data_IF_975327442035
#
_entry.id   IF_975327442035
#
_cell.length_a   1.000
_cell.length_b   1.000
_cell.length_c   1.000
_cell.angle_alpha   90.00
_cell.angle_beta   90.00
_cell.angle_gamma   90.00
#
_symmetry.space_group_name_H-M   'P 1'
#
loop_
_entity.id
_entity.type
_entity.pdbx_description
1 polymer ?
#
# COMPACT_ATOMS: atom_id res chain seq x y z
N UNK A 1 -9.47 5.50 -8.55
CA UNK A 1 -8.00 6.08 -7.96
C UNK A 1 -7.16 5.70 -9.10
N UNK A 2 -6.79 4.10 -9.15
CA UNK A 2 -5.32 3.99 -10.63
C UNK A 2 -5.44 4.99 -11.92
N UNK A 3 -6.65 5.25 -12.32
CA UNK A 3 -6.73 6.64 -13.54
C UNK A 3 -6.27 7.58 -12.92
N UNK A 4 -6.25 8.39 -11.79
CA UNK A 4 -5.94 9.43 -10.88
C UNK A 4 -4.28 9.46 -10.45
N UNK A 5 -3.30 8.85 -11.21
CA UNK A 5 -2.11 8.55 -10.26
C UNK A 5 -1.25 9.58 -10.62
N UNK A 6 -1.68 10.53 -11.66
CA UNK A 6 -1.06 11.86 -12.17
C UNK A 6 -1.23 12.71 -11.09
N UNK A 7 -2.48 12.37 -10.59
CA UNK A 7 -2.69 13.77 -9.73
C UNK A 7 -2.24 13.67 -8.09
N UNK A 8 -1.70 12.79 -7.94
CA UNK A 8 -0.92 12.21 -7.01
C UNK A 8 0.45 13.37 -6.37
N UNK A 9 -0.33 13.81 -5.23
CA UNK A 9 1.16 15.02 -4.62
C UNK A 9 1.11 14.40 -3.00
N UNK A 10 2.50 14.99 -2.60
CA UNK A 10 2.66 14.22 -1.25
C UNK A 10 2.86 12.67 -1.08
N UNK A 11 3.33 12.54 -0.14
CA UNK A 11 3.88 11.41 -0.17
C UNK A 11 2.67 9.95 0.36
N UNK A 12 3.14 8.88 -0.32
CA UNK A 12 2.20 7.97 -0.40
C UNK A 12 2.57 6.47 -0.47
N UNK A 13 2.00 5.56 0.88
CA UNK A 13 2.25 4.65 1.30
C UNK A 13 1.39 3.24 0.75
N UNK A 14 1.60 2.61 -0.03
CA UNK A 14 0.89 1.57 -0.39
C UNK A 14 0.90 -0.15 0.77
N UNK A 15 0.16 -0.15 1.31
CA UNK A 15 0.10 -1.62 2.19
C UNK A 15 -0.93 -2.70 1.62
N UNK A 16 -0.51 -3.58 1.39
CA UNK A 16 -1.58 -4.86 1.27
C UNK A 16 -0.96 -6.45 1.55
N UNK A 17 -2.27 -7.08 1.84
CA UNK A 17 -1.27 -9.26 2.10
C UNK A 17 -1.88 -9.51 0.76
N UNK A 18 -0.34 -10.08 0.36
CA UNK A 18 -0.81 -10.94 -0.63
C UNK A 18 -1.35 -12.26 -0.90
N UNK A 19 -2.10 -12.87 0.06
CA UNK A 19 -3.22 -13.65 -0.02
C UNK A 19 -4.55 -13.01 0.27
N UNK A 20 -5.05 -11.91 0.23
CA UNK A 20 -6.15 -11.08 0.31
C UNK A 20 -7.23 -12.16 -0.40
N UNK A 21 -8.54 -11.92 0.22
CA UNK A 21 -9.79 -13.03 -0.25
C UNK A 21 -10.70 -12.04 -0.47
N UNK A 22 -10.80 -10.96 -0.19
CA UNK A 22 -11.73 -10.23 -0.24
C UNK A 22 -11.57 -8.68 -1.57
N UNK A 23 -10.00 -8.13 -1.31
CA UNK A 23 -9.57 -7.43 -2.28
C UNK A 23 -8.36 -8.05 -2.77
N UNK A 24 -8.42 -8.27 -3.23
CA UNK A 24 -7.31 -9.26 -4.59
C UNK A 24 -6.00 -8.53 -4.78
N UNK A 25 -4.80 -9.05 -4.23
CA UNK A 25 -3.62 -8.39 -4.46
C UNK A 25 -3.05 -7.53 -5.73
N UNK A 26 -3.99 -7.98 -6.66
CA UNK A 26 -3.93 -8.02 -8.12
C UNK A 26 -4.25 -6.07 -8.28
N UNK A 27 -5.05 -5.40 -7.37
CA UNK A 27 -5.24 -4.35 -7.38
C UNK A 27 -3.96 -3.43 -6.71
N UNK A 28 -3.28 -3.62 -5.76
CA UNK A 28 -2.09 -3.31 -5.08
C UNK A 28 -0.98 -3.12 -6.58
N UNK A 29 -1.01 -4.39 -7.10
CA UNK A 29 0.24 -4.66 -8.29
C UNK A 29 -0.20 -4.03 -9.27
N UNK A 30 -1.66 -3.62 -9.87
CA UNK A 30 -2.03 -2.56 -10.94
C UNK A 30 -2.07 -1.40 -10.38
N UNK A 31 -2.32 -0.85 -9.37
CA UNK A 31 -1.84 0.52 -8.81
C UNK A 31 -0.25 0.91 -8.97
N UNK A 32 0.71 -0.06 -8.62
CA UNK A 32 1.91 0.30 -8.64
C UNK A 32 2.36 -0.36 -10.09
N UNK A 33 1.89 -0.45 -10.58
CA UNK A 33 2.01 -0.43 -12.14
C UNK A 33 1.77 0.67 -12.60
N UNK A 34 0.56 1.32 -11.86
CA UNK A 34 0.07 2.90 -13.01
C UNK A 34 0.90 3.80 -12.05
N UNK A 35 1.38 3.75 -10.84
CA UNK A 35 2.63 4.97 -10.41
C UNK A 35 3.62 4.55 -10.90
N UNK A 36 4.39 3.31 -11.08
CA UNK A 36 5.61 3.68 -11.76
C UNK A 36 5.86 4.11 -13.21
N UNK A 37 4.29 3.68 -14.23
CA UNK A 37 4.57 4.23 -15.23
C UNK A 37 4.52 5.50 -15.50
N UNK A 38 3.67 6.23 -14.20
CA UNK A 38 2.98 8.13 -13.84
C UNK A 38 4.54 9.01 -13.95
N UNK A 39 5.47 7.72 -13.20
CA UNK A 39 6.72 8.25 -12.25
C UNK A 39 6.30 9.24 -11.15
N UNK A 40 5.75 8.10 -10.54
CA UNK A 40 5.50 8.56 -8.94
C UNK A 40 6.27 7.40 -8.26
N UNK A 41 7.07 8.87 -7.19
CA UNK A 41 7.47 7.88 -6.12
C UNK A 41 6.59 7.85 -5.25
N UNK A 42 6.81 6.52 -4.82
CA UNK A 42 5.78 6.44 -3.56
C UNK A 42 5.81 4.55 -2.40
N UNK A 43 5.85 4.65 -1.13
CA UNK A 43 5.99 3.87 -0.69
C UNK A 43 5.36 2.18 -0.37
N UNK A 44 6.02 0.62 -0.59
CA UNK A 44 5.05 0.22 -0.34
C UNK A 44 5.24 -0.94 0.30
N UNK A 45 4.68 -1.43 1.18
CA UNK A 45 4.91 -2.71 1.73
C UNK A 45 3.74 -3.79 2.08
N UNK A 46 4.58 -5.05 2.06
CA UNK A 46 3.59 -6.34 1.42
C UNK A 46 3.27 -7.59 2.77
N UNK A 47 2.19 -7.73 3.25
CA UNK A 47 2.50 -9.02 4.28
C UNK A 47 2.19 -10.32 3.48
N UNK A 48 3.33 -11.31 3.42
CA UNK A 48 3.54 -12.90 3.16
C UNK A 48 2.07 -13.34 3.94
N UNK A 49 1.05 -13.79 2.96
CA UNK A 49 0.21 -15.20 3.50
C UNK A 49 -0.76 -14.22 4.28
N UNK A 50 -1.25 -12.84 4.22
CA UNK A 50 -1.87 -12.44 4.86
C UNK A 50 -3.12 -12.05 4.11
N UNK A 51 -4.32 -12.37 4.40
CA UNK A 51 -5.40 -12.16 4.20
C UNK A 51 -6.23 -11.02 4.00
N UNK A 52 -7.53 -10.50 4.34
CA UNK A 52 -8.21 -9.00 4.47
C UNK A 52 -7.91 -8.61 5.64
N UNK A 53 -8.00 -9.22 6.98
CA UNK A 53 -7.84 -9.56 8.46
C UNK A 53 -6.64 -8.97 8.63
N UNK A 54 -5.92 -9.23 8.00
CA UNK A 54 -4.30 -9.23 8.68
C UNK A 54 -3.79 -9.44 9.79
N UNK A 55 -4.54 -10.57 10.77
CA UNK A 55 -4.23 -10.97 11.80
C UNK A 55 -2.52 -11.48 11.81
N UNK A 56 -2.19 -11.18 13.21
CA UNK A 56 -0.74 -11.25 13.41
C UNK A 56 -0.17 -10.64 12.57
N UNK A 57 -1.06 -9.84 12.16
CA UNK A 57 0.46 -8.36 11.45
C UNK A 57 0.22 -7.06 12.25
N UNK A 58 -0.96 -7.00 12.82
CA UNK A 58 -1.46 -5.81 12.86
C UNK A 58 -0.68 -4.69 13.94
N UNK A 59 0.27 -5.24 14.82
CA UNK A 59 1.09 -4.45 15.85
C UNK A 59 1.85 -3.58 14.79
N UNK A 60 2.54 -4.28 14.18
CA UNK A 60 3.71 -4.39 12.82
C UNK A 60 3.04 -2.79 11.97
N UNK A 61 1.81 -3.56 11.43
CA UNK A 61 1.39 -2.45 10.72
C UNK A 61 0.45 -1.11 10.90
N UNK A 62 0.26 -1.06 12.34
CA UNK A 62 -0.13 0.06 13.01
C UNK A 62 1.22 0.57 13.13
N UNK A 63 2.16 0.16 13.67
CA UNK A 63 3.40 0.86 13.82
C UNK A 63 4.20 1.73 13.36
N UNK A 64 3.86 0.80 12.03
CA UNK A 64 4.48 1.28 10.21
C UNK A 64 3.76 2.36 10.27
N UNK A 65 2.06 2.41 10.20
CA UNK A 65 1.26 3.46 9.28
C UNK A 65 1.82 4.77 10.69
N UNK A 66 1.90 4.54 12.13
CA UNK A 66 2.33 5.64 13.02
C UNK A 66 3.49 5.96 12.46
N UNK A 67 4.87 5.16 11.97
CA UNK A 67 6.03 6.02 12.04
C UNK A 67 5.97 6.75 10.91
N UNK A 68 5.25 6.56 9.77
CA UNK A 68 5.48 7.22 8.24
C UNK A 68 4.14 8.08 8.72
N UNK A 69 3.70 8.50 9.07
CA UNK A 69 2.95 9.98 9.24
C UNK A 69 3.80 10.22 9.92
N UNK A 70 4.18 10.09 11.38
CA UNK A 70 4.58 11.10 11.18
C UNK A 70 6.44 11.83 11.09
N UNK A 71 6.93 10.82 10.15
CA UNK A 71 7.89 11.09 9.47
C UNK A 71 7.65 12.18 8.03
N UNK A 72 6.70 11.94 7.87
CA UNK A 72 5.67 12.78 6.45
C UNK A 72 4.82 13.54 6.81
N UNK A 73 4.34 14.14 7.89
CA UNK A 73 3.50 15.10 7.81
C UNK A 73 4.20 16.02 9.57
#
# INVERSE_FOLDING_TARGET
PIHFVKSLKGKYLLIHGTADDNVHFQNAAEMQSALVKAGKQFDSFYYPDKNHGMWGAHYHLYTMMTNYILENL
#
